data_IF_746435443956
#
_entry.id   IF_746435443956
#
_cell.length_a   1.000
_cell.length_b   1.000
_cell.length_c   1.000
_cell.angle_alpha   90.00
_cell.angle_beta   90.00
_cell.angle_gamma   90.00
#
_symmetry.space_group_name_H-M   'P 1'
#
loop_
_entity.id
_entity.type
_entity.pdbx_description
1 polymer ?
#
# COMPACT_ATOMS: atom_id res chain seq x y z
N UNK A 1 15.10 6.26 -6.07
CA UNK A 1 15.97 6.73 -4.95
C UNK A 1 15.17 8.03 -4.24
N UNK A 2 14.96 7.53 -2.74
CA UNK A 2 14.01 8.56 -1.82
C UNK A 2 15.15 10.14 -1.71
N UNK A 3 15.90 9.88 -1.24
CA UNK A 3 17.20 10.63 -1.33
C UNK A 3 17.46 11.64 -2.19
N UNK A 4 17.57 10.50 -4.05
CA UNK A 4 17.59 11.59 -5.24
C UNK A 4 16.73 12.41 -4.87
N UNK A 5 15.28 11.80 -4.97
CA UNK A 5 13.84 12.84 -5.15
C UNK A 5 14.20 14.37 -4.30
N UNK A 6 14.22 14.09 -3.42
CA UNK A 6 14.68 14.73 -1.82
C UNK A 6 15.55 15.80 -2.20
N UNK A 7 16.84 15.23 -2.90
CA UNK A 7 17.76 16.02 -3.29
C UNK A 7 17.51 17.30 -3.89
N UNK A 8 16.60 17.04 -4.90
CA UNK A 8 16.31 18.22 -6.22
C UNK A 8 14.68 19.53 -5.40
N UNK A 9 14.57 19.02 -4.12
CA UNK A 9 13.97 19.89 -3.53
C UNK A 9 12.49 19.32 -4.05
N UNK A 10 12.23 18.50 -4.06
CA UNK A 10 10.55 17.77 -4.32
C UNK A 10 10.35 16.68 -3.32
N UNK A 11 9.33 16.94 -2.78
CA UNK A 11 8.55 15.83 -1.79
C UNK A 11 8.14 14.73 -2.44
N UNK A 12 8.97 13.68 -1.52
CA UNK A 12 8.71 11.85 -2.01
C UNK A 12 7.73 11.65 -1.30
N UNK A 13 6.93 10.59 -1.85
CA UNK A 13 5.75 9.92 -1.29
C UNK A 13 5.84 8.39 -1.25
N UNK A 14 6.42 7.78 -0.19
CA UNK A 14 6.34 6.26 -0.23
C UNK A 14 5.16 5.58 -0.15
N UNK A 15 4.61 4.98 -0.98
CA UNK A 15 3.35 4.18 -1.48
C UNK A 15 3.38 2.63 -1.85
N UNK A 16 1.93 2.27 -2.01
CA UNK A 16 1.26 2.38 -1.44
C UNK A 16 1.86 1.77 0.34
N UNK A 17 1.17 2.58 1.21
CA UNK A 17 0.99 2.17 2.31
C UNK A 17 0.52 0.68 2.87
N UNK A 18 1.12 -0.67 2.80
CA UNK A 18 0.85 -1.69 3.18
C UNK A 18 -0.47 -2.47 2.41
N UNK A 19 -0.53 -3.76 2.61
CA UNK A 19 -1.32 -4.74 2.22
C UNK A 19 -2.30 -4.40 0.64
N UNK A 20 -1.63 -3.75 -0.23
CA UNK A 20 -2.29 -3.31 -1.56
C UNK A 20 -1.63 -4.13 -3.00
N UNK A 21 -1.12 -5.88 -2.39
CA UNK A 21 -0.37 -6.48 -3.31
C UNK A 21 -1.18 -6.82 -4.99
N UNK A 22 -2.80 -6.67 -5.12
CA UNK A 22 -3.51 -6.95 -5.88
C UNK A 22 -4.37 -5.58 -6.45
N UNK A 23 -4.70 -5.97 -7.64
CA UNK A 23 -5.57 -5.03 -8.30
C UNK A 23 -7.18 -5.21 -7.92
N UNK A 24 -7.30 -6.48 -8.16
CA UNK A 24 -8.61 -6.82 -7.98
C UNK A 24 -9.14 -6.56 -7.04
N UNK A 25 -10.06 -6.02 -6.93
CA UNK A 25 -11.58 -5.44 -6.46
C UNK A 25 -10.34 -4.37 -5.39
N UNK A 26 -9.36 -3.27 -5.39
CA UNK A 26 -8.50 -2.68 -4.52
C UNK A 26 -9.75 -1.42 -4.83
N UNK A 27 -10.66 -0.89 -5.33
CA UNK A 27 -11.56 0.41 -5.42
C UNK A 27 -12.92 -0.45 -5.29
N UNK A 28 -14.11 0.22 -4.89
CA UNK A 28 -15.30 -0.49 -4.89
C UNK A 28 -15.68 -0.20 -6.64
N UNK A 29 -16.28 -1.69 -7.01
CA UNK A 29 -17.06 -2.12 -8.44
C UNK A 29 -18.41 -0.75 -8.56
N UNK A 30 -18.20 -0.63 -9.86
CA UNK A 30 -19.95 0.49 -10.15
C UNK A 30 -21.01 0.08 -9.48
N UNK A 31 -21.08 -1.41 -9.48
CA UNK A 31 -22.45 -2.26 -9.10
C UNK A 31 -22.51 -2.63 -7.64
N UNK A 32 -21.14 -2.48 -6.86
CA UNK A 32 -21.76 -2.61 -5.46
C UNK A 32 -20.57 -1.90 -4.40
N UNK A 33 -21.66 -0.86 -3.60
CA UNK A 33 -20.40 0.07 -2.75
C UNK A 33 -19.84 -1.27 -1.46
N UNK A 34 -18.80 -1.03 -1.07
CA UNK A 34 -18.42 -2.38 -0.47
C UNK A 34 -17.59 -3.39 -0.79
N UNK A 35 -17.63 -3.60 -2.21
CA UNK A 35 -16.81 -4.81 -2.58
C UNK A 35 -15.40 -4.64 -2.74
N UNK A 36 -14.19 -3.79 -1.86
CA UNK A 36 -13.05 -3.76 -1.57
C UNK A 36 -12.31 -5.08 -0.83
N UNK A 37 -11.51 -5.44 -1.47
CA UNK A 37 -10.27 -6.63 -0.25
C UNK A 37 -10.16 -6.11 0.79
N UNK A 38 -10.16 -6.91 1.90
CA UNK A 38 -9.98 -6.70 2.89
C UNK A 38 -8.61 -8.07 2.97
N UNK A 39 -7.50 -6.90 3.01
CA UNK A 39 -6.04 -7.92 3.44
C UNK A 39 -5.77 -7.99 4.63
N UNK A 40 -6.08 -9.51 4.79
CA UNK A 40 -5.91 -9.93 6.53
C UNK A 40 -4.56 -10.66 6.78
N UNK A 41 -3.78 -10.49 7.61
CA UNK A 41 -2.65 -10.72 8.10
C UNK A 41 -2.30 -10.62 9.56
N UNK A 42 -1.13 -11.55 9.88
CA UNK A 42 -1.14 -11.35 11.70
C UNK A 42 0.65 -10.58 11.58
N UNK A 43 0.08 -10.33 13.18
CA UNK A 43 1.31 -9.28 13.78
C UNK A 43 2.83 -9.42 13.05
N UNK A 44 2.84 -10.72 12.84
CA UNK A 44 4.53 -10.96 12.92
C UNK A 44 4.61 -10.87 11.43
N UNK A 45 3.67 -11.20 10.46
CA UNK A 45 3.92 -11.29 8.97
C UNK A 45 3.94 -9.43 8.50
N UNK A 46 3.26 -8.84 9.31
CA UNK A 46 3.27 -7.39 8.86
C UNK A 46 4.38 -6.40 9.44
N UNK A 47 4.49 -6.27 10.37
CA UNK A 47 6.41 -6.20 11.25
C UNK A 47 7.41 -6.41 10.20
N UNK A 48 7.43 -7.91 10.05
CA UNK A 48 8.41 -8.74 9.33
C UNK A 48 9.06 -8.62 7.95
N UNK A 49 7.85 -8.35 7.10
CA UNK A 49 7.96 -8.77 6.14
C UNK A 49 6.84 -7.33 4.97
N UNK A 50 5.80 -7.16 5.60
CA UNK A 50 5.12 -5.48 5.24
C UNK A 50 5.67 -4.26 5.24
N UNK A 51 5.95 -3.92 6.31
CA UNK A 51 6.07 -3.01 7.72
C UNK A 51 7.77 -2.75 7.11
N UNK A 52 8.55 -3.37 7.15
CA UNK A 52 9.71 -3.51 6.61
C UNK A 52 10.58 -2.62 5.76
N UNK A 53 10.21 -2.57 5.01
CA UNK A 53 10.97 -1.61 3.40
C UNK A 53 10.60 -0.06 4.24
#
# INVERSE_FOLDING_TARGET
SLKAIQAQNVISCGKHYLAKEQETKRKNGFARVNDRTSSNMDDRTLHELYLWP
#
